data_IF_908446128441
#
_entry.id   IF_908446128441
#
_cell.length_a   1.000
_cell.length_b   1.000
_cell.length_c   1.000
_cell.angle_alpha   90.00
_cell.angle_beta   90.00
_cell.angle_gamma   90.00
#
_symmetry.space_group_name_H-M   'P 1'
#
loop_
_entity.id
_entity.type
_entity.pdbx_description
1 polymer ?
#
# COMPACT_ATOMS: atom_id res chain seq x y z
N UNK A 1 -3.17 -3.04 -0.97
CA UNK A 1 -4.10 -4.01 0.35
C UNK A 1 -5.12 -3.05 0.68
N UNK A 2 -6.31 -3.89 1.02
CA UNK A 2 -7.10 -3.14 1.22
C UNK A 2 -8.11 -3.78 2.20
N UNK A 3 -9.25 -3.57 2.60
CA UNK A 3 -10.12 -4.73 3.72
C UNK A 3 -9.08 -4.61 5.12
N UNK A 4 -8.42 -4.37 5.49
CA UNK A 4 -7.58 -4.75 6.21
C UNK A 4 -8.68 -4.45 7.79
N UNK A 5 -8.98 -5.46 8.32
CA UNK A 5 -9.87 -5.14 9.99
C UNK A 5 -9.48 -4.18 10.94
N UNK A 6 -10.25 -3.25 11.08
CA UNK A 6 -10.36 -2.25 11.65
C UNK A 6 -9.95 -1.86 12.93
N UNK A 7 -9.87 -3.19 13.41
CA UNK A 7 -9.53 -3.47 15.21
C UNK A 7 -8.42 -4.03 14.73
N UNK A 8 -7.39 -4.76 14.20
CA UNK A 8 -6.33 -5.02 13.91
C UNK A 8 -5.08 -3.91 14.78
N UNK A 9 -4.08 -4.58 15.05
CA UNK A 9 -3.57 -3.73 16.06
C UNK A 9 -1.83 -3.17 14.86
N UNK A 10 -1.90 -4.34 13.66
CA UNK A 10 -0.81 -4.37 12.97
C UNK A 10 -0.93 -5.70 11.91
N UNK A 11 0.44 -5.90 11.67
CA UNK A 11 1.05 -6.68 10.30
C UNK A 11 1.98 -6.85 10.58
N UNK A 12 2.60 -8.07 10.73
CA UNK A 12 4.79 -8.74 10.88
C UNK A 12 4.76 -8.68 9.37
N UNK A 13 6.42 -8.40 9.10
CA UNK A 13 7.00 -8.16 8.36
C UNK A 13 6.20 -9.51 7.61
N UNK A 14 6.32 -9.51 5.86
CA UNK A 14 6.19 -10.08 4.77
C UNK A 14 4.55 -11.10 5.43
N UNK A 15 3.70 -10.87 6.14
CA UNK A 15 2.74 -11.11 6.35
C UNK A 15 1.37 -10.16 5.86
N UNK A 16 0.55 -11.26 5.33
CA UNK A 16 -0.87 -10.52 5.25
C UNK A 16 -1.77 -9.87 6.19
N UNK A 17 -2.31 -8.65 6.42
CA UNK A 17 -2.91 -7.67 7.69
C UNK A 17 -4.24 -8.64 8.00
N UNK A 18 -4.91 -8.61 9.07
CA UNK A 18 -6.06 -9.35 9.14
C UNK A 18 -7.01 -9.20 8.71
N UNK A 19 -8.05 -9.18 7.52
CA UNK A 19 -8.77 -9.21 7.06
C UNK A 19 -8.38 -8.60 5.67
N UNK A 20 -7.57 -8.14 5.61
CA UNK A 20 -6.92 -7.48 4.09
C UNK A 20 -6.39 -8.36 3.14
N UNK A 21 -7.47 -7.85 1.72
CA UNK A 21 -6.78 -8.59 0.54
C UNK A 21 -6.04 -7.79 -0.16
N UNK A 22 -4.73 -8.59 -0.37
CA UNK A 22 -3.56 -7.97 -1.60
C UNK A 22 -3.89 -7.79 -2.85
N UNK A 23 -3.82 -6.60 -3.72
CA UNK A 23 -4.32 -6.49 -4.80
C UNK A 23 -2.84 -6.78 -5.62
N UNK A 24 -3.08 -6.72 -7.31
CA UNK A 24 -1.89 -7.18 -8.05
C UNK A 24 -1.24 -5.39 -8.22
N UNK A 25 0.35 -5.71 -7.97
CA UNK A 25 1.38 -4.65 -7.62
C UNK A 25 1.67 -4.24 -9.28
N UNK A 26 2.84 -3.13 -9.37
CA UNK A 26 3.45 -2.54 -10.60
C UNK A 26 3.78 -3.96 -11.50
N UNK A 27 4.35 -4.65 -10.66
CA UNK A 27 4.81 -6.19 -10.97
C UNK A 27 3.81 -7.47 -11.38
N UNK A 28 3.04 -6.90 -11.41
CA UNK A 28 2.12 -8.12 -11.64
C UNK A 28 1.99 -9.20 -11.03
N UNK A 29 2.63 -8.85 -9.41
CA UNK A 29 2.38 -10.14 -8.86
C UNK A 29 1.14 -9.18 -7.08
N UNK A 30 0.48 -10.30 -6.54
CA UNK A 30 -0.03 -9.99 -5.57
C UNK A 30 0.93 -9.71 -4.42
N UNK A 31 0.27 -8.22 -3.77
CA UNK A 31 1.38 -7.92 -2.48
C UNK A 31 2.07 -7.11 -2.67
N UNK A 32 3.40 -7.04 -1.79
CA UNK A 32 4.68 -6.25 -1.96
C UNK A 32 5.57 -7.05 -2.99
N UNK A 33 6.03 -6.56 -3.51
CA UNK A 33 7.59 -6.86 -4.41
C UNK A 33 8.97 -6.28 -3.86
N UNK A 34 8.89 -5.48 -3.11
CA UNK A 34 9.88 -5.05 -2.61
C UNK A 34 10.70 -4.13 -3.54
N UNK A 35 11.63 -3.09 -2.75
CA UNK A 35 12.66 -2.20 -3.69
C UNK A 35 13.45 -2.88 -5.01
N UNK A 36 13.27 -2.65 -5.89
CA UNK A 36 14.29 -2.98 -7.15
C UNK A 36 14.78 -1.95 -7.56
N UNK A 37 15.49 -0.50 -7.49
CA UNK A 37 16.21 -0.18 -8.01
C UNK A 37 17.23 -0.02 -9.00
N UNK A 38 17.83 0.59 -9.77
CA UNK A 38 18.46 -0.12 -10.96
C UNK A 38 20.46 0.34 -9.82
N UNK A 39 21.24 -0.75 -9.83
CA UNK A 39 22.86 -0.21 -9.99
C UNK A 39 23.42 0.65 -10.40
N UNK A 40 23.44 2.21 -9.26
CA UNK A 40 24.28 3.31 -10.03
C UNK A 40 23.01 4.21 -9.64
N UNK A 41 21.37 4.06 -9.85
CA UNK A 41 20.56 5.05 -9.18
C UNK A 41 21.02 5.92 -7.60
N UNK A 42 20.91 6.73 -7.64
CA UNK A 42 20.53 7.81 -6.45
C UNK A 42 19.56 7.04 -5.68
N UNK A 43 19.24 7.00 -4.41
CA UNK A 43 18.90 6.58 -3.11
C UNK A 43 16.98 6.65 -4.34
N UNK A 44 16.52 5.32 -3.92
CA UNK A 44 14.85 5.88 -4.65
C UNK A 44 13.95 5.90 -2.97
N UNK A 45 13.10 6.94 -3.14
CA UNK A 45 12.08 7.26 -2.28
C UNK A 45 11.04 5.99 -2.43
N UNK A 46 10.64 5.27 -1.40
CA UNK A 46 9.87 4.44 -1.02
C UNK A 46 8.80 5.04 -0.24
N UNK A 47 7.87 5.30 -0.49
CA UNK A 47 6.29 5.59 0.48
C UNK A 47 5.20 4.74 0.90
N UNK A 48 5.16 4.39 1.79
CA UNK A 48 3.80 3.50 2.11
C UNK A 48 2.97 3.95 3.16
N UNK A 49 1.93 4.27 2.46
CA UNK A 49 0.84 5.02 3.09
C UNK A 49 -0.21 3.97 3.31
N UNK A 50 -0.63 4.54 4.96
CA UNK A 50 -2.15 3.55 5.55
C UNK A 50 -3.15 4.80 5.49
N UNK A 51 -4.22 4.35 4.75
CA UNK A 51 -5.44 5.53 5.05
C UNK A 51 -6.57 4.86 5.64
N UNK A 52 -7.32 5.52 6.97
CA UNK A 52 -8.28 4.81 7.48
C UNK A 52 -9.44 5.85 6.79
N UNK A 53 -10.29 5.13 5.81
CA UNK A 53 -11.30 5.93 5.64
C UNK A 53 -12.66 5.38 6.17
N UNK A 54 -13.59 6.10 6.36
CA UNK A 54 -14.95 6.31 6.87
C UNK A 54 -15.86 5.16 6.24
N UNK A 55 -15.74 4.56 5.94
CA UNK A 55 -16.21 3.69 4.46
C UNK A 55 -15.06 2.65 4.15
N UNK A 56 -15.52 1.37 3.71
CA UNK A 56 -14.70 0.45 2.72
C UNK A 56 -14.46 0.54 0.91
N UNK A 57 -13.46 0.55 0.66
CA UNK A 57 -13.44 1.38 -0.48
C UNK A 57 -12.91 0.12 -1.59
N UNK A 58 -13.95 -0.08 -2.77
CA UNK A 58 -13.89 -1.08 -3.88
C UNK A 58 -12.92 -0.68 -5.21
N UNK A 59 -11.83 -1.61 -4.97
CA UNK A 59 -10.51 -1.56 -6.08
C UNK A 59 -10.61 -2.71 -6.79
N UNK A 60 -10.72 -2.23 -7.68
CA UNK A 60 -10.20 -3.46 -8.66
C UNK A 60 -9.09 -4.47 -8.40
N UNK A 61 -9.15 -5.39 -8.94
CA UNK A 61 -7.96 -6.70 -8.43
C UNK A 61 -6.49 -6.11 -9.02
N UNK A 62 -6.44 -5.28 -10.10
CA UNK A 62 -4.97 -4.76 -10.30
C UNK A 62 -5.14 -2.89 -10.73
N UNK A 63 -5.26 -2.19 -9.20
CA UNK A 63 -5.64 -1.16 -9.13
C UNK A 63 -4.28 -0.09 -9.73
N UNK A 64 -4.65 0.93 -10.57
CA UNK A 64 -3.68 2.20 -10.97
C UNK A 64 -3.07 2.63 -9.20
N UNK A 65 -2.16 3.34 -8.86
CA UNK A 65 -1.86 4.06 -8.22
C UNK A 65 -2.84 5.20 -7.91
N UNK A 66 -3.63 6.27 -9.06
CA UNK A 66 -4.30 7.16 -9.22
C UNK A 66 -5.92 6.29 -8.53
N UNK A 67 -6.19 5.50 -9.10
CA UNK A 67 -7.45 4.95 -8.57
C UNK A 67 -7.37 3.98 -7.44
N UNK A 68 -6.00 4.14 -6.65
CA UNK A 68 -5.95 3.88 -5.28
C UNK A 68 -5.99 5.24 -4.61
N UNK A 69 -6.16 6.21 -4.76
CA UNK A 69 -5.36 7.57 -4.21
C UNK A 69 -7.36 8.04 -4.15
N UNK A 70 -8.42 8.58 -5.59
CA UNK A 70 -9.25 8.66 -5.73
C UNK A 70 -10.45 7.39 -4.89
N UNK A 71 -10.15 6.62 -4.81
CA UNK A 71 -11.20 5.82 -3.83
C UNK A 71 -10.84 6.28 -1.92
N UNK A 72 -9.50 7.08 -2.08
CA UNK A 72 -9.93 7.12 -0.68
C UNK A 72 -10.05 8.39 -0.20
N UNK A 73 -9.29 9.71 -1.02
CA UNK A 73 -9.45 11.05 -0.86
C UNK A 73 -10.42 11.64 -0.39
N UNK A 74 -12.00 11.21 -0.82
CA UNK A 74 -12.56 12.11 -0.53
C UNK A 74 -13.87 11.23 0.97
N UNK A 75 -13.21 10.19 1.37
CA UNK A 75 -13.67 9.81 2.72
C UNK A 75 -12.56 9.52 3.70
N UNK A 76 -11.27 9.78 3.64
CA UNK A 76 -10.47 9.71 4.75
C UNK A 76 -10.67 10.25 5.87
N UNK A 77 -10.49 9.41 7.28
CA UNK A 77 -10.84 10.36 8.51
C UNK A 77 -9.34 10.23 8.79
N UNK A 78 -8.14 9.79 8.68
CA UNK A 78 -6.97 9.71 9.34
C UNK A 78 -6.25 9.20 7.93
N UNK A 79 -4.81 9.46 8.15
CA UNK A 79 -3.59 8.77 7.23
C UNK A 79 -2.41 9.02 7.91
N UNK A 80 -1.69 7.68 7.46
CA UNK A 80 0.03 7.81 8.09
C UNK A 80 1.01 7.54 6.55
N UNK A 81 1.89 8.64 6.86
CA UNK A 81 2.83 7.81 6.07
C UNK A 81 4.19 6.98 6.46
N UNK A 82 4.28 6.27 5.81
CA UNK A 82 6.31 6.36 6.31
C UNK A 82 7.03 6.29 4.89
N UNK A 83 8.69 6.80 5.32
CA UNK A 83 9.25 6.89 3.85
C UNK A 83 10.47 6.19 4.48
N UNK A 84 11.14 5.59 3.28
CA UNK A 84 12.30 5.10 3.69
C UNK A 84 13.36 5.09 2.02
N UNK A 85 14.44 5.57 2.33
CA UNK A 85 15.43 5.65 0.68
C UNK A 85 15.89 3.62 0.81
N UNK A 86 15.97 3.49 -0.13
CA UNK A 86 16.95 1.85 -0.69
C UNK A 86 17.92 2.41 -1.94
N UNK A 87 18.78 1.73 -2.04
CA UNK A 87 19.51 2.08 -2.94
C UNK A 87 20.74 0.49 -3.32
N UNK A 88 21.08 -0.47 -4.51
CA UNK A 88 21.95 -1.31 -3.85
C UNK A 88 23.50 -0.71 -3.57
#
# INVERSE_FOLDING_TARGET
>A
MVGIDPHSQGVEAGRTSPGGTERVNGFGRHGWSGPDPRPGDRPHLYVVHLYAPAEPCVLPDAPSAEQCHEAVERRELADVTLMGLYQH
#
